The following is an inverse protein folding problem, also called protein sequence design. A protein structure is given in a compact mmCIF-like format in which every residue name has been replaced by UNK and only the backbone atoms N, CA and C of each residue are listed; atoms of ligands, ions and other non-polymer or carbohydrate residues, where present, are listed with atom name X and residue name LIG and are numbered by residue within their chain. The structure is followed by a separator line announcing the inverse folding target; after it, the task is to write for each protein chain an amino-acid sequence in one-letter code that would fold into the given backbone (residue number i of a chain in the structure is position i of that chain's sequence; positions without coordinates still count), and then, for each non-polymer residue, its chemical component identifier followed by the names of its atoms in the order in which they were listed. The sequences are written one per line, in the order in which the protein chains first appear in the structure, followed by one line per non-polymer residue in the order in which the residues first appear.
data_IF_660690495803
#
_entry.id   IF_660690495803
#
_cell.length_a   1.000
_cell.length_b   1.000
_cell.length_c   1.000
_cell.angle_alpha   90.00
_cell.angle_beta   90.00
_cell.angle_gamma   90.00
#
_symmetry.space_group_name_H-M   'P 1'
#
loop_
_entity.id
_entity.type
_entity.pdbx_description
1 polymer ?
#
# COMPACT_ATOMS: atom_id res chain seq x y z
N UNK A 1 -16.36 10.00 2.84
CA UNK A 1 -15.64 8.69 2.71
C UNK A 1 -15.15 8.24 2.14
N UNK A 2 -14.37 7.50 2.11
CA UNK A 2 -13.31 6.54 0.50
C UNK A 2 -14.22 5.41 1.20
N UNK A 3 -14.74 4.93 -0.17
CA UNK A 3 -15.22 3.36 -0.28
C UNK A 3 -14.59 2.69 -0.32
N UNK A 4 -14.82 1.60 0.30
CA UNK A 4 -13.62 0.51 0.92
C UNK A 4 -13.56 -0.74 -0.81
N UNK A 5 -14.39 -0.53 -1.75
CA UNK A 5 -14.58 -1.17 -2.81
C UNK A 5 -13.64 -0.67 -3.74
N UNK A 6 -13.60 1.11 -3.46
CA UNK A 6 -12.43 1.70 -4.75
C UNK A 6 -10.97 1.69 -4.11
N UNK A 7 -11.00 1.79 -2.83
CA UNK A 7 -9.37 0.73 -2.19
C UNK A 7 -9.13 -0.41 -3.02
N UNK A 8 -9.79 -1.65 -2.91
CA UNK A 8 -9.53 -3.24 -3.27
C UNK A 8 -9.54 -2.80 -5.24
N UNK A 9 -10.13 -1.64 -5.62
CA UNK A 9 -9.73 -1.81 -7.13
C UNK A 9 -8.76 -1.27 -7.21
N UNK A 10 -7.76 0.06 -6.28
CA UNK A 10 -6.39 -0.02 -6.49
C UNK A 10 -5.72 -0.42 -6.00
N UNK A 11 -5.59 -1.57 -5.19
CA UNK A 11 -4.72 -2.63 -5.08
C UNK A 11 -4.60 -3.38 -6.12
N UNK A 12 -6.07 -3.79 -6.69
CA UNK A 12 -6.21 -4.78 -7.76
C UNK A 12 -5.26 -4.08 -9.08
N UNK A 13 -5.39 -2.62 -9.25
CA UNK A 13 -4.39 -1.81 -10.50
C UNK A 13 -3.11 -2.09 -9.76
N UNK A 14 -2.89 -1.65 -8.53
CA UNK A 14 -1.28 -1.84 -8.46
C UNK A 14 -0.75 -3.23 -8.82
N UNK A 15 -1.46 -4.62 -8.47
CA UNK A 15 -0.95 -5.47 -8.45
C UNK A 15 -0.89 -5.96 -10.06
N UNK A 16 -1.62 -5.41 -10.69
CA UNK A 16 -1.53 -5.48 -12.33
C UNK A 16 -0.70 -4.35 -13.02
N UNK A 17 -0.08 -3.19 -12.48
CA UNK A 17 0.73 -2.26 -13.29
C UNK A 17 2.36 -2.75 -12.54
N UNK A 18 2.12 -3.17 -11.49
CA UNK A 18 3.63 -2.53 -9.98
C UNK A 18 4.33 -4.11 -10.24
N UNK A 19 5.15 -4.63 -11.51
CA UNK A 19 5.87 -5.57 -11.66
C UNK A 19 6.42 -6.42 -10.71
N UNK A 20 6.78 -5.79 -9.41
CA UNK A 20 7.55 -6.28 -8.48
C UNK A 20 6.23 -6.82 -7.37
N UNK A 21 4.99 -6.08 -7.65
CA UNK A 21 4.30 -6.53 -6.87
C UNK A 21 2.98 -8.14 -7.45
N UNK A 22 3.27 -9.40 -7.03
CA UNK A 22 2.45 -10.34 -7.64
C UNK A 22 1.41 -10.60 -6.85
N UNK A 23 0.94 -9.90 -5.28
CA UNK A 23 -0.13 -10.28 -4.88
C UNK A 23 -0.46 -8.74 -3.96
N UNK A 24 -2.01 -8.84 -4.26
CA UNK A 24 -2.31 -7.59 -3.20
C UNK A 24 -3.30 -7.92 -2.39
N UNK A 25 -3.79 -7.97 -1.36
CA UNK A 25 -4.46 -8.17 -0.09
C UNK A 25 -5.10 -6.89 0.67
N UNK A 26 -6.29 -6.58 0.56
CA UNK A 26 -7.11 -5.97 1.65
C UNK A 26 -7.72 -6.72 3.09
N UNK A 27 -6.45 -5.84 3.88
CA UNK A 27 -6.71 -6.23 5.29
C UNK A 27 -7.67 -5.25 6.12
N UNK A 28 -8.23 -6.21 7.21
CA UNK A 28 -9.26 -5.48 8.55
C UNK A 28 -8.22 -5.28 9.77
N UNK A 29 -8.22 -6.79 10.07
CA UNK A 29 -6.93 -7.27 11.32
C UNK A 29 -5.75 -7.55 10.94
N UNK A 30 -5.22 -7.10 12.27
CA UNK A 30 -3.39 -8.20 12.06
C UNK A 30 -3.21 -9.30 11.84
N UNK A 31 -4.47 -10.38 12.63
CA UNK A 31 -4.33 -11.56 12.21
C UNK A 31 -4.36 -11.94 11.15
N UNK A 32 -4.97 -11.02 9.81
CA UNK A 32 -4.98 -11.62 8.24
C UNK A 32 -4.14 -11.73 7.99
N UNK A 33 -2.82 -10.44 8.71
CA UNK A 33 -1.73 -10.05 8.11
C UNK A 33 -0.74 -11.43 8.11
N UNK A 34 -0.55 -12.39 9.49
CA UNK A 34 -0.30 -12.91 9.73
C UNK A 34 -0.50 -14.69 8.77
N UNK A 35 -1.88 -14.48 8.38
CA UNK A 35 -2.64 -15.63 7.42
C UNK A 35 -1.66 -15.46 6.32
N UNK A 36 -2.30 -14.22 5.66
CA UNK A 36 -1.69 -14.08 4.37
C UNK A 36 -0.21 -14.28 4.15
N UNK A 37 0.70 -13.61 5.24
CA UNK A 37 2.08 -14.23 4.86
C UNK A 37 2.28 -15.67 4.99
N UNK A 38 1.78 -16.57 5.38
CA UNK A 38 2.02 -17.93 5.66
C UNK A 38 2.04 -18.21 4.24
N UNK A 39 0.17 -17.75 3.13
CA UNK A 39 0.09 -18.37 2.20
C UNK A 39 0.19 -17.90 1.50
N UNK A 40 1.71 -16.91 1.01
CA UNK A 40 2.33 -16.40 0.43
C UNK A 40 3.75 -17.50 0.51
N UNK A 41 4.09 -17.71 -1.04
CA UNK A 41 4.86 -18.56 -1.22
C UNK A 41 6.44 -17.50 -1.73
N UNK A 42 6.95 -18.20 -1.14
CA UNK A 42 8.26 -17.51 -1.55
C UNK A 42 9.26 -16.67 -2.79
N UNK A 43 8.49 -17.43 -3.82
CA UNK A 43 9.03 -17.56 -4.95
C UNK A 43 7.89 -16.06 -5.30
N UNK A 44 6.49 -15.79 -4.98
CA UNK A 44 5.84 -14.43 -4.95
C UNK A 44 6.17 -13.15 -4.81
N UNK A 45 7.32 -12.82 -4.85
CA UNK A 45 8.11 -11.50 -5.19
C UNK A 45 8.13 -10.51 -3.99
N UNK A 46 6.74 -9.59 -3.87
CA UNK A 46 6.40 -8.68 -2.71
C UNK A 46 4.93 -8.67 -3.07
N UNK A 47 4.61 -9.07 -1.59
CA UNK A 47 2.88 -8.67 -1.11
C UNK A 47 2.86 -7.24 -0.65
N UNK A 48 1.63 -7.14 -1.45
CA UNK A 48 0.69 -5.56 -1.31
C UNK A 48 -0.27 -6.06 -0.16
N UNK A 49 -0.18 -5.34 0.71
CA UNK A 49 -1.56 -5.54 1.76
C UNK A 49 -1.37 -4.24 2.17
N UNK A 50 -3.11 -3.56 1.86
CA UNK A 50 -3.45 -2.19 2.00
C UNK A 50 -5.00 -2.63 2.88
N UNK A 51 -4.36 -1.58 4.58
CA UNK A 51 -5.20 -1.59 5.78
C UNK A 51 -6.33 -1.00 4.88
N UNK A 52 -7.79 -1.27 5.67
CA UNK A 52 -8.87 -0.53 5.83
C UNK A 52 -8.59 0.67 6.37
N UNK A 53 -8.84 1.68 5.57
CA UNK A 53 -8.79 3.01 6.35
C UNK A 53 -9.52 3.31 7.24
N UNK A 54 -9.05 4.15 7.97
CA UNK A 54 -9.82 4.87 9.39
C UNK A 54 -9.99 6.04 8.80
N UNK A 55 -11.56 6.97 9.00
CA UNK A 55 -12.11 7.75 8.64
C UNK A 55 -12.49 8.39 10.08
N UNK A 56 -11.99 9.62 9.86
CA UNK A 56 -12.32 10.69 11.11
C UNK A 56 -12.84 11.79 10.07
N UNK A 57 -13.93 12.45 11.27
CA UNK A 57 -14.38 13.87 10.39
C UNK A 57 -13.61 15.07 11.11
N UNK A 58 -13.04 15.94 9.72
CA UNK A 58 -12.32 16.99 9.79
C UNK A 58 -12.47 18.02 9.11
N UNK A 59 -12.28 19.33 9.63
CA UNK A 59 -12.37 20.81 8.76
C UNK A 59 -13.63 21.41 9.37
N UNK A 60 -13.64 22.79 8.85
CA UNK A 60 -14.78 23.85 9.51
C UNK A 60 -15.85 23.52 9.21
N UNK A 61 -16.90 24.24 10.03
CA UNK A 61 -18.23 24.29 9.54
C UNK A 61 -18.69 23.81 7.72
N UNK A 62 -18.31 25.12 7.18
CA UNK A 62 -18.42 24.97 6.03
C UNK A 62 -17.34 24.10 4.77
N UNK A 63 -16.95 23.56 5.50
CA UNK A 63 -15.58 22.45 4.80
C UNK A 63 -15.61 21.13 5.27
N UNK A 64 -16.35 20.87 6.20
CA UNK A 64 -16.50 19.55 6.97
C UNK A 64 -16.33 18.32 5.98
N UNK A 65 -15.26 17.15 6.12
CA UNK A 65 -14.67 16.28 5.02
C UNK A 65 -14.33 15.63 5.82
N UNK A 66 -14.82 13.87 5.34
CA UNK A 66 -14.36 12.77 5.43
C UNK A 66 -12.22 12.75 5.15
N UNK A 67 -11.76 13.16 6.90
CA UNK A 67 -10.41 12.54 6.55
C UNK A 67 -10.31 11.46 6.33
N UNK A 68 -9.33 10.53 5.60
CA UNK A 68 -8.97 9.18 5.52
C UNK A 68 -8.01 9.07 5.57
N UNK A 69 -7.03 7.68 6.37
CA UNK A 69 -5.63 7.57 7.00
C UNK A 69 -5.99 6.36 5.75
N UNK A 70 -4.65 6.06 5.15
CA UNK A 70 -4.47 4.98 4.26
C UNK A 70 -3.49 4.65 4.63
N UNK A 71 -2.81 3.01 4.90
CA UNK A 71 -1.94 2.46 5.38
C UNK A 71 -1.91 1.53 4.09
N UNK A 72 -0.04 1.39 3.67
CA UNK A 72 0.39 -0.03 2.98
C UNK A 72 1.18 -0.92 3.19
N UNK A 73 1.45 -1.67 3.07
CA UNK A 73 2.85 -2.56 3.34
C UNK A 73 3.11 -3.53 2.05
N UNK A 74 4.48 -3.21 1.97
CA UNK A 74 4.71 -3.87 1.02
C UNK A 74 6.17 -5.09 1.86
N UNK A 75 5.67 -6.47 1.67
CA UNK A 75 6.01 -7.48 2.60
C UNK A 75 6.95 -8.31 1.65
N UNK A 76 7.96 -8.56 1.51
CA UNK A 76 8.88 -9.99 1.09
C UNK A 76 9.35 -11.19 1.68
N UNK A 77 8.92 -12.03 1.37
CA UNK A 77 8.87 -13.22 2.57
C UNK A 77 10.01 -13.67 2.48
N UNK A 78 10.88 -13.80 3.16
CA UNK A 78 12.44 -13.93 3.42
C UNK A 78 12.32 -15.06 4.30
N UNK A 79 13.26 -15.75 4.60
CA UNK A 79 13.63 -16.88 5.51
C UNK A 79 14.78 -16.91 6.06
N UNK A 80 14.42 -15.91 7.34
CA UNK A 80 15.82 -15.51 7.97
C UNK A 80 16.97 -16.14 8.44
N UNK A 81 17.30 -17.67 8.01
CA UNK A 81 18.13 -18.60 8.43
C UNK A 81 19.28 -18.51 6.95
N UNK A 82 18.64 -17.83 6.18
CA UNK A 82 19.47 -18.23 4.73
C UNK A 82 20.39 -17.15 4.48
N UNK A 83 19.85 -15.85 4.86
CA UNK A 83 20.45 -15.04 4.81
C UNK A 83 21.78 -14.26 5.68
N UNK A 84 22.62 -13.28 4.83
CA UNK A 84 23.73 -12.87 5.60
C UNK A 84 23.51 -11.33 5.39
N UNK A 85 24.34 -10.56 6.28
CA UNK A 85 23.54 -9.22 6.06
C UNK A 85 23.83 -8.48 4.55
N UNK A 86 24.29 -8.63 3.71
CA UNK A 86 24.02 -7.75 2.19
C UNK A 86 23.27 -8.41 1.97
N UNK A 87 22.77 -9.73 1.59
CA UNK A 87 21.68 -10.02 1.08
C UNK A 87 20.20 -9.65 1.90
N UNK A 88 20.25 -9.51 3.51
CA UNK A 88 18.91 -8.85 3.66
C UNK A 88 19.32 -7.10 3.29
N UNK A 89 20.35 -6.61 3.53
CA UNK A 89 20.08 -4.94 2.98
C UNK A 89 19.68 -5.25 1.31
N UNK A 90 19.70 -6.16 0.31
CA UNK A 90 19.17 -6.58 -0.72
C UNK A 90 17.59 -6.40 -0.92
N UNK A 91 17.03 -7.30 0.24
CA UNK A 91 15.92 -7.80 0.20
C UNK A 91 14.92 -5.98 0.84
N UNK A 92 15.69 -5.11 1.67
CA UNK A 92 15.59 -3.48 1.94
C UNK A 92 15.47 -2.98 -0.01
N UNK A 93 16.40 -3.03 -0.29
CA UNK A 93 16.59 -2.12 -1.81
C UNK A 93 15.25 -2.85 -2.50
N UNK A 94 15.14 -3.83 -2.81
CA UNK A 94 13.82 -4.02 -3.58
C UNK A 94 12.81 -3.88 -2.94
N UNK A 95 11.90 -4.19 -1.60
CA UNK A 95 10.74 -3.48 -1.33
C UNK A 95 10.90 -1.98 -1.25
N UNK A 96 12.20 -1.11 -1.01
CA UNK A 96 12.02 -0.04 -1.39
C UNK A 96 11.91 0.46 -2.49
N UNK A 97 12.50 -0.05 -3.92
CA UNK A 97 12.00 0.32 -4.62
C UNK A 97 10.65 0.17 -5.11
N UNK A 98 10.01 -1.27 -4.79
CA UNK A 98 8.64 -1.07 -4.85
C UNK A 98 7.63 -0.09 -4.18
N UNK A 99 8.01 0.15 -2.75
CA UNK A 99 7.45 1.19 -2.18
C UNK A 99 7.47 2.72 -2.84
N UNK A 100 8.99 2.72 -3.86
CA UNK A 100 8.46 4.20 -4.58
C UNK A 100 7.79 3.83 -5.58
N UNK A 101 7.72 3.41 -6.35
CA UNK A 101 6.50 2.70 -7.52
C UNK A 101 5.26 2.82 -7.29
N UNK A 102 4.68 1.92 -5.74
CA UNK A 102 3.28 2.40 -5.26
C UNK A 102 3.34 4.04 -5.34
N UNK A 103 3.90 4.78 -4.38
CA UNK A 103 3.76 5.88 -3.97
C UNK A 103 3.92 6.76 -5.37
N UNK A 104 4.82 6.65 -6.23
CA UNK A 104 4.67 7.23 -7.81
C UNK A 104 3.14 7.18 -8.19
N UNK A 105 2.86 5.77 -8.04
CA UNK A 105 1.67 5.29 -9.03
C UNK A 105 0.62 6.44 -7.96
N UNK A 106 0.10 6.34 -6.56
CA UNK A 106 -0.90 7.09 -5.96
C UNK A 106 -0.15 8.70 -6.71
N UNK A 107 0.45 9.31 -6.83
CA UNK A 107 1.10 10.51 -7.41
C UNK A 107 -0.04 11.01 -8.94
N UNK A 108 0.61 9.76 -9.60
CA UNK A 108 0.14 10.01 -10.66
C UNK A 108 -1.77 9.54 -10.69
N UNK A 109 -2.20 8.80 -10.07
CA UNK A 109 -3.98 8.85 -9.95
C UNK A 109 -4.21 10.03 -9.15
N UNK A 110 -4.26 10.88 -8.19
CA UNK A 110 -3.83 12.22 -7.91
C UNK A 110 -4.19 13.40 -9.22
N UNK A 111 -2.98 12.97 -9.94
CA UNK A 111 -2.79 14.54 -11.23
C UNK A 111 -3.79 13.45 -12.16
N UNK A 112 -4.39 12.88 -12.46
CA UNK A 112 -5.69 11.86 -13.11
C UNK A 112 -7.04 12.48 -12.52
N UNK A 113 -7.62 13.35 -12.29
CA UNK A 113 -8.41 13.80 -11.32
C UNK A 113 -9.82 13.00 -12.15
N UNK A 114 -9.22 12.91 -13.58
CA UNK A 114 -10.84 12.18 -13.94
C UNK A 114 -10.41 10.67 -14.03
N UNK A 115 -9.62 10.11 -13.62
CA UNK A 115 -8.84 8.45 -13.86
C UNK A 115 -10.36 7.43 -12.85
N UNK A 116 -10.01 5.77 -13.48
CA UNK A 116 -10.49 4.88 -13.22
C UNK A 116 -10.69 5.26 -11.78
N UNK A 117 -10.23 5.36 -10.90
CA UNK A 117 -10.48 5.65 -9.58
C UNK A 117 -11.13 6.78 -8.74
N UNK A 118 -11.89 7.50 -9.82
CA UNK A 118 -12.91 8.49 -9.34
C UNK A 118 -12.67 9.73 -8.77
N UNK A 119 -11.29 9.75 -8.52
CA UNK A 119 -10.52 10.88 -7.75
C UNK A 119 -9.90 10.35 -6.44
N UNK A 120 -10.43 9.46 -6.10
CA UNK A 120 -9.66 8.62 -5.04
C UNK A 120 -8.46 9.49 -4.07
N UNK A 121 -7.74 10.45 -4.47
CA UNK A 121 -6.25 10.68 -4.56
C UNK A 121 -6.53 12.08 -4.51
N UNK A 122 -7.77 12.47 -4.86
CA UNK A 122 -8.35 14.44 -5.38
C UNK A 122 -7.21 14.99 -4.16
N UNK A 123 -8.25 14.60 -2.59
CA UNK A 123 -7.61 15.63 -1.51
C UNK A 123 -6.15 15.12 -0.56
N UNK A 124 -5.27 14.31 -1.25
CA UNK A 124 -4.30 13.66 -1.08
C UNK A 124 -3.37 14.94 -0.63
N UNK A 125 -2.82 15.01 0.34
CA UNK A 125 -1.45 15.77 0.89
C UNK A 125 -0.64 14.80 0.93
N UNK A 126 0.09 15.59 -0.04
CA UNK A 126 1.45 14.79 -0.29
C UNK A 126 2.82 15.18 0.94
N UNK A 127 2.24 16.15 1.51
CA UNK A 127 3.65 16.28 2.90
C UNK A 127 3.19 15.17 4.18
N UNK A 128 1.61 14.15 4.11
CA UNK A 128 1.48 13.37 4.83
C UNK A 128 1.85 11.92 4.32
N UNK A 129 2.89 12.07 3.15
CA UNK A 129 3.06 10.73 2.99
C UNK A 129 4.50 10.49 3.61
N UNK A 130 4.72 9.22 4.14
CA UNK A 130 5.50 8.60 5.05
C UNK A 130 6.14 7.22 4.48
N UNK A 131 7.33 7.02 4.22
CA UNK A 131 8.11 5.49 4.08
C UNK A 131 8.43 5.20 4.83
N UNK A 132 8.34 4.09 5.88
CA UNK A 132 9.05 3.37 6.76
C UNK A 132 9.62 1.85 6.86
N UNK A 133 10.60 1.50 6.98
CA UNK A 133 11.04 0.02 6.99
C UNK A 133 10.41 -0.57 8.12
N UNK A 134 9.79 -1.65 7.82
CA UNK A 134 9.12 -2.42 9.31
C UNK A 134 10.30 -3.38 9.34
N UNK A 135 10.91 -2.95 10.47
CA UNK A 135 12.37 -3.40 11.42
C UNK A 135 11.70 -4.84 12.41
#
# INVERSE_FOLDING_TARGET
MLKINKLREFVAVCVATLEPVRSGKLVVTKDEVTKFMKDHEMDDNILLLAIVPEHDLGGQDDALKYQNMLGFYLFEKTDYSEHDHDSYLDIFVRTQAAAKLLVEKILEERENQCGFLGGMFLDLNTSSITISPVK
#
